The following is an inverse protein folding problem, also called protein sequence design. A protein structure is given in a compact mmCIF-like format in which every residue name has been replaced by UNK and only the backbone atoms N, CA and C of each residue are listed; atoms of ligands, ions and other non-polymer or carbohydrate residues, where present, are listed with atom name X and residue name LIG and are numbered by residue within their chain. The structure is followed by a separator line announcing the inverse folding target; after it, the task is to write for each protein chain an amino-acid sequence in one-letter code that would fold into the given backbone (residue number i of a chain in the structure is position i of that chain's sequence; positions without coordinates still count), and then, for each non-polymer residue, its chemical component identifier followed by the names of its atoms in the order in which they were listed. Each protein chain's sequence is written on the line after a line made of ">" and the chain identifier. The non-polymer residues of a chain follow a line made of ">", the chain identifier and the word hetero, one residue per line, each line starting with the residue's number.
data_IF_930556516871
#
_entry.id   IF_930556516871
#
_cell.length_a   1.000
_cell.length_b   1.000
_cell.length_c   1.000
_cell.angle_alpha   90.00
_cell.angle_beta   90.00
_cell.angle_gamma   90.00
#
_symmetry.space_group_name_H-M   'P 1'
#
loop_
_entity.id
_entity.type
_entity.pdbx_description
1 polymer ?
#
# COMPACT_ATOMS: atom_id res chain seq x y z
N UNK A 1 19.78 -0.90 -20.72
CA UNK A 1 20.06 -0.58 -19.76
C UNK A 1 21.20 -1.31 -18.88
N UNK A 2 22.51 -1.29 -19.26
CA UNK A 2 23.53 -2.27 -17.99
C UNK A 2 22.42 -2.68 -16.50
N UNK A 3 22.92 -4.15 -16.09
CA UNK A 3 22.28 -4.20 -14.93
C UNK A 3 23.29 -3.79 -14.10
N UNK A 4 23.36 -3.09 -12.95
CA UNK A 4 23.98 -3.10 -12.01
C UNK A 4 24.71 -4.63 -11.58
N UNK A 5 26.19 -4.47 -11.32
CA UNK A 5 26.78 -5.38 -11.18
C UNK A 5 26.31 -6.15 -9.68
N UNK A 6 25.47 -6.90 -9.61
CA UNK A 6 25.03 -7.59 -8.61
C UNK A 6 25.17 -8.59 -8.43
N UNK A 7 26.30 -9.83 -7.64
CA UNK A 7 26.79 -11.09 -7.71
C UNK A 7 25.29 -11.97 -7.82
N UNK A 8 25.10 -12.97 -8.66
CA UNK A 8 24.25 -14.28 -8.16
C UNK A 8 26.04 -15.23 -7.80
N UNK A 9 24.96 -16.43 -7.04
CA UNK A 9 25.33 -17.78 -6.58
C UNK A 9 25.82 -18.30 -8.04
N UNK A 10 26.61 -19.02 -7.67
CA UNK A 10 27.38 -19.92 -9.27
C UNK A 10 26.36 -20.81 -9.68
N UNK A 11 26.07 -21.10 -11.00
CA UNK A 11 24.92 -21.86 -11.71
C UNK A 11 23.66 -20.48 -11.91
N UNK A 12 23.51 -19.60 -11.44
CA UNK A 12 23.08 -18.19 -11.96
C UNK A 12 23.06 -17.18 -11.99
N UNK A 13 21.86 -17.02 -13.27
CA UNK A 13 22.05 -15.80 -14.01
C UNK A 13 21.01 -14.87 -13.75
N UNK A 14 21.42 -13.51 -14.58
CA UNK A 14 20.30 -12.84 -14.59
C UNK A 14 19.36 -12.98 -16.25
N UNK A 15 18.40 -12.29 -16.00
CA UNK A 15 17.37 -12.41 -17.32
C UNK A 15 16.72 -10.75 -17.30
N UNK A 16 16.81 -10.19 -18.40
CA UNK A 16 15.77 -9.40 -18.11
C UNK A 16 14.69 -9.56 -19.75
N UNK A 17 13.48 -9.46 -18.92
CA UNK A 17 11.87 -10.02 -19.21
C UNK A 17 11.83 -8.96 -20.67
N UNK A 18 10.58 -9.61 -21.37
CA UNK A 18 10.16 -8.87 -22.28
C UNK A 18 8.28 -9.47 -22.06
N UNK A 19 7.35 -8.46 -23.11
CA UNK A 19 6.38 -9.47 -22.84
C UNK A 19 6.31 -10.86 -23.64
N UNK A 20 7.25 -10.85 -24.24
CA UNK A 20 7.70 -12.48 -24.70
C UNK A 20 7.12 -13.82 -23.94
N UNK A 21 8.05 -13.25 -22.50
CA UNK A 21 8.17 -14.04 -21.70
C UNK A 21 7.05 -14.22 -20.60
N UNK A 22 5.83 -13.64 -20.86
CA UNK A 22 4.97 -13.58 -20.02
C UNK A 22 4.31 -14.92 -19.49
N UNK A 23 4.61 -16.01 -20.42
CA UNK A 23 4.35 -17.40 -20.06
C UNK A 23 5.14 -18.42 -18.79
N UNK A 24 6.34 -17.94 -19.17
CA UNK A 24 7.62 -18.63 -18.10
C UNK A 24 7.20 -17.63 -16.75
N UNK A 25 6.93 -16.17 -16.65
CA UNK A 25 6.69 -15.45 -15.51
C UNK A 25 5.58 -16.21 -15.11
N UNK A 26 4.10 -16.21 -15.85
CA UNK A 26 3.15 -16.87 -15.02
C UNK A 26 2.90 -18.78 -14.17
N UNK A 27 4.33 -19.44 -15.15
CA UNK A 27 4.68 -20.40 -14.59
C UNK A 27 5.30 -20.42 -13.48
N UNK A 28 6.56 -19.61 -13.33
CA UNK A 28 6.70 -19.11 -11.82
C UNK A 28 6.06 -18.98 -10.31
N UNK A 29 4.88 -17.62 -11.12
CA UNK A 29 4.29 -17.12 -10.25
C UNK A 29 3.33 -18.37 -9.58
N UNK A 30 2.99 -19.10 -10.62
CA UNK A 30 1.78 -20.50 -9.78
C UNK A 30 2.90 -21.08 -8.65
N UNK A 31 3.94 -21.20 -8.74
CA UNK A 31 4.69 -21.91 -7.79
C UNK A 31 5.26 -21.10 -6.86
N UNK A 32 5.45 -19.82 -6.33
CA UNK A 32 5.19 -18.51 -5.57
C UNK A 32 4.14 -18.77 -5.15
N UNK A 33 3.11 -18.70 -5.64
CA UNK A 33 1.96 -18.05 -5.20
C UNK A 33 1.03 -19.02 -5.40
N UNK A 34 0.42 -20.31 -4.90
CA UNK A 34 -0.29 -21.29 -5.56
C UNK A 34 -1.86 -20.63 -5.83
N UNK A 35 -1.98 -20.89 -7.40
CA UNK A 35 -3.30 -20.48 -7.91
C UNK A 35 -4.57 -22.01 -8.33
N UNK A 36 -5.62 -21.90 -7.89
CA UNK A 36 -6.45 -22.87 -9.06
C UNK A 36 -6.82 -22.22 -10.23
N UNK A 37 -6.42 -21.74 -10.69
CA UNK A 37 -6.59 -20.82 -12.23
C UNK A 37 -5.61 -21.45 -13.07
N UNK A 38 -5.90 -21.91 -14.31
CA UNK A 38 -5.12 -22.36 -15.15
C UNK A 38 -4.31 -21.61 -15.86
N UNK A 39 -3.13 -21.88 -16.39
CA UNK A 39 -1.89 -20.78 -17.10
C UNK A 39 -2.69 -20.29 -18.45
N UNK A 40 -3.26 -20.78 -18.76
CA UNK A 40 -3.98 -20.41 -20.18
C UNK A 40 -4.64 -18.92 -19.41
N UNK A 41 -5.97 -19.49 -18.69
CA UNK A 41 -7.03 -18.02 -18.18
C UNK A 41 -5.30 -17.09 -17.41
N UNK A 42 -4.88 -17.40 -16.94
CA UNK A 42 -4.03 -16.92 -16.17
C UNK A 42 -3.48 -15.49 -17.74
N UNK A 43 -2.90 -16.41 -18.61
CA UNK A 43 -2.19 -15.71 -19.99
C UNK A 43 -3.49 -14.77 -20.56
N UNK A 44 -4.48 -15.09 -20.44
CA UNK A 44 -5.43 -14.46 -20.92
C UNK A 44 -5.77 -12.94 -20.13
N UNK A 45 -5.68 -12.80 -19.13
CA UNK A 45 -5.97 -11.83 -18.02
C UNK A 45 -4.42 -10.46 -18.44
N UNK A 46 -4.97 -9.21 -18.53
CA UNK A 46 -3.81 -8.10 -18.40
C UNK A 46 -2.82 -8.27 -17.97
N UNK A 47 -1.49 -8.54 -18.63
CA UNK A 47 -0.36 -8.68 -17.20
C UNK A 47 0.06 -6.91 -17.03
N UNK A 48 0.10 -6.51 -15.66
CA UNK A 48 0.19 -5.29 -15.29
C UNK A 48 2.11 -5.15 -15.01
N UNK A 49 2.32 -5.72 -15.30
CA UNK A 49 4.26 -5.73 -15.20
C UNK A 49 4.20 -4.74 -16.02
N UNK A 50 5.45 -4.00 -15.80
CA UNK A 50 6.40 -2.94 -16.41
C UNK A 50 7.41 -3.85 -16.75
N UNK A 51 7.54 -4.54 -17.73
CA UNK A 51 8.71 -4.76 -18.38
C UNK A 51 9.75 -4.96 -18.42
N UNK A 52 10.32 -3.72 -18.43
CA UNK A 52 12.13 -2.88 -18.10
C UNK A 52 12.16 -2.56 -16.69
N UNK A 53 11.05 -3.16 -16.00
CA UNK A 53 11.46 -3.07 -14.56
C UNK A 53 11.22 -4.54 -13.89
N UNK A 54 11.20 -5.29 -14.49
CA UNK A 54 10.78 -6.94 -14.44
C UNK A 54 12.26 -7.46 -14.75
N UNK A 55 12.99 -8.35 -13.83
CA UNK A 55 13.91 -9.27 -13.93
C UNK A 55 13.80 -10.48 -13.37
N UNK A 56 14.27 -11.40 -13.82
CA UNK A 56 14.31 -12.63 -13.14
C UNK A 56 15.88 -13.50 -13.36
N UNK A 57 15.89 -14.74 -12.87
CA UNK A 57 17.06 -15.26 -12.43
C UNK A 57 16.76 -17.08 -13.44
N UNK A 58 17.51 -17.10 -13.99
CA UNK A 58 17.70 -18.88 -14.58
C UNK A 58 18.63 -19.49 -14.17
N UNK A 59 18.56 -20.38 -14.17
CA UNK A 59 19.16 -21.76 -13.25
C UNK A 59 19.82 -22.52 -14.45
N UNK A 60 21.10 -22.88 -13.95
CA UNK A 60 21.79 -23.63 -15.16
C UNK A 60 21.37 -25.46 -15.31
N UNK A 61 21.00 -26.01 -16.30
CA UNK A 61 20.45 -27.59 -15.92
C UNK A 61 19.02 -27.12 -15.50
N UNK A 62 18.24 -26.44 -15.80
CA UNK A 62 16.83 -25.74 -15.31
C UNK A 62 16.08 -25.21 -16.31
N UNK A 63 15.34 -25.83 -16.86
CA UNK A 63 14.05 -24.96 -17.71
C UNK A 63 13.02 -23.95 -16.85
N UNK A 64 13.40 -23.11 -17.60
CA UNK A 64 12.31 -21.91 -16.94
C UNK A 64 13.09 -20.98 -16.08
N UNK A 65 12.31 -19.92 -15.13
CA UNK A 65 12.24 -19.08 -14.54
C UNK A 65 12.72 -20.15 -12.87
N UNK A 66 13.60 -19.10 -12.36
CA UNK A 66 13.84 -19.72 -10.75
C UNK A 66 13.83 -18.79 -9.54
N UNK A 67 13.73 -17.92 -10.00
CA UNK A 67 13.66 -16.45 -9.60
C UNK A 67 12.68 -15.03 -10.11
N UNK A 68 12.06 -14.26 -9.56
CA UNK A 68 11.58 -13.26 -10.37
C UNK A 68 10.93 -11.89 -9.73
N UNK A 69 11.60 -10.86 -9.52
CA UNK A 69 10.98 -9.46 -8.90
C UNK A 69 10.86 -8.72 -10.07
N UNK A 70 9.73 -7.96 -9.48
CA UNK A 70 9.24 -6.31 -10.59
C UNK A 70 9.23 -5.53 -9.98
N UNK A 71 8.67 -3.80 -10.60
CA UNK A 71 8.71 -2.85 -9.76
C UNK A 71 7.33 -2.09 -10.67
N UNK A 72 6.51 -1.46 -10.07
CA UNK A 72 5.43 -0.67 -10.49
C UNK A 72 6.69 1.08 -10.69
N UNK A 73 5.86 1.49 -11.62
CA UNK A 73 6.51 3.26 -11.33
C UNK A 73 5.25 3.69 -11.09
N UNK A 74 5.18 4.20 -9.49
CA UNK A 74 4.41 5.34 -9.39
C UNK A 74 4.89 6.37 -9.06
N UNK A 75 4.76 7.23 -10.37
CA UNK A 75 5.79 8.73 -10.31
C UNK A 75 4.94 9.42 -8.92
N UNK A 76 3.90 9.35 -8.58
CA UNK A 76 3.24 10.22 -7.72
C UNK A 76 2.36 9.34 -6.57
N UNK A 77 3.54 8.81 -5.96
CA UNK A 77 3.29 7.99 -4.71
C UNK A 77 3.12 9.08 -3.66
N UNK A 78 1.11 8.86 -2.80
CA UNK A 78 1.22 10.01 -2.18
C UNK A 78 2.44 9.53 -0.73
N UNK A 79 2.89 10.74 -0.48
CA UNK A 79 3.79 11.17 0.99
C UNK A 79 2.77 11.82 2.19
N UNK A 80 3.45 12.02 3.46
CA UNK A 80 2.28 13.53 4.06
C UNK A 80 2.71 14.63 3.25
N UNK A 81 1.91 14.97 2.91
CA UNK A 81 1.31 16.56 1.86
C UNK A 81 1.62 16.62 0.77
N UNK A 82 2.55 15.69 0.22
CA UNK A 82 3.31 15.30 -1.03
C UNK A 82 3.33 14.77 -1.84
N UNK A 83 4.02 14.61 -2.92
CA UNK A 83 4.01 13.41 -3.96
C UNK A 83 5.68 12.91 -4.46
N UNK A 84 5.95 11.51 -4.37
CA UNK A 84 7.50 11.59 -4.80
C UNK A 84 7.44 10.27 -5.38
N UNK A 85 8.46 10.14 -6.67
CA UNK A 85 8.48 8.88 -7.51
C UNK A 85 9.45 7.52 -5.86
N UNK A 86 8.01 6.79 -6.35
CA UNK A 86 8.85 5.40 -5.42
C UNK A 86 8.46 4.39 -6.16
N UNK A 87 9.29 2.96 -6.38
CA UNK A 87 9.29 1.67 -6.66
C UNK A 87 8.19 1.16 -5.65
N UNK A 88 7.36 0.79 -6.69
CA UNK A 88 6.58 -0.46 -6.01
C UNK A 88 7.10 -1.73 -6.10
N UNK A 89 7.82 -2.24 -5.33
CA UNK A 89 8.14 -3.71 -5.20
C UNK A 89 7.05 -4.56 -5.12
N UNK A 90 6.97 -5.35 -6.49
CA UNK A 90 6.15 -6.15 -6.43
C UNK A 90 6.38 -7.98 -7.34
N UNK A 91 5.43 -8.73 -7.07
CA UNK A 91 6.18 -10.33 -8.25
C UNK A 91 7.23 -10.42 -7.53
N UNK A 92 7.33 -10.40 -6.27
CA UNK A 92 8.81 -11.45 -5.77
C UNK A 92 8.13 -12.75 -5.35
N UNK A 93 9.22 -13.53 -6.62
CA UNK A 93 9.00 -14.90 -5.89
C UNK A 93 10.49 -16.06 -6.44
N UNK A 94 10.49 -17.06 -5.54
CA UNK A 94 11.37 -17.91 -5.85
C UNK A 94 10.85 -19.19 -5.85
N UNK A 95 11.60 -20.19 -6.79
CA UNK A 95 11.05 -21.49 -6.90
C UNK A 95 11.49 -22.41 -5.88
N UNK A 96 10.84 -23.23 -5.45
CA UNK A 96 10.73 -24.22 -3.77
C UNK A 96 12.23 -24.49 -4.16
N UNK A 97 12.30 -25.32 -5.15
CA UNK A 97 13.57 -25.61 -5.05
C UNK A 97 14.54 -25.23 -5.28
N UNK A 98 14.85 -23.94 -5.43
CA UNK A 98 15.64 -23.09 -5.33
C UNK A 98 16.06 -21.93 -4.57
N UNK A 99 14.97 -22.10 -2.98
CA UNK A 99 14.91 -21.70 -2.10
C UNK A 99 16.24 -21.68 -1.03
N UNK A 100 16.53 -20.62 -0.15
CA UNK A 100 17.66 -20.52 0.51
C UNK A 100 19.01 -20.44 -0.11
N UNK A 101 19.29 -20.15 -0.91
CA UNK A 101 20.48 -20.02 -2.03
C UNK A 101 20.65 -18.52 -2.06
N UNK A 102 20.17 -17.59 -1.40
CA UNK A 102 21.04 -16.10 -1.96
C UNK A 102 19.88 -15.38 -2.89
N UNK A 103 19.30 -15.88 -3.59
CA UNK A 103 18.72 -15.24 -4.64
C UNK A 103 17.69 -14.33 -4.54
N UNK A 104 16.46 -14.56 -3.80
CA UNK A 104 15.90 -12.83 -2.83
C UNK A 104 16.60 -12.20 -2.35
N UNK A 105 18.30 -12.41 -1.81
CA UNK A 105 18.96 -11.29 -1.55
C UNK A 105 19.64 -10.20 -2.29
N UNK A 106 19.84 -11.32 -3.28
CA UNK A 106 20.57 -10.72 -4.73
C UNK A 106 19.67 -9.72 -5.38
N UNK A 107 18.14 -10.50 -5.79
CA UNK A 107 16.96 -9.88 -6.47
C UNK A 107 16.54 -8.20 -5.41
N UNK A 108 17.18 -8.20 -4.22
CA UNK A 108 16.37 -6.82 -3.49
C UNK A 108 17.56 -6.03 -3.52
N UNK A 109 18.76 -6.52 -3.77
CA UNK A 109 20.16 -5.64 -3.79
C UNK A 109 20.24 -5.14 -5.26
N UNK A 110 19.84 -6.05 -6.30
CA UNK A 110 19.41 -5.56 -7.52
C UNK A 110 18.18 -4.04 -7.58
N UNK A 111 17.46 -4.39 -7.15
CA UNK A 111 16.23 -4.07 -7.01
C UNK A 111 16.44 -2.52 -6.16
N UNK A 112 16.91 -2.19 -4.87
CA UNK A 112 17.63 -1.18 -4.63
C UNK A 112 18.24 -0.28 -5.14
N UNK A 113 19.39 -0.69 -6.10
CA UNK A 113 20.41 -0.54 -6.72
C UNK A 113 19.91 0.26 -7.98
N UNK A 114 18.64 -0.20 -9.01
CA UNK A 114 17.74 0.29 -10.12
C UNK A 114 16.61 0.98 -9.10
N UNK A 115 17.03 1.02 -8.05
CA UNK A 115 15.38 2.58 -7.43
C UNK A 115 16.62 3.59 -7.26
N UNK A 116 17.73 3.60 -6.87
CA UNK A 116 18.64 4.33 -6.71
C UNK A 116 19.23 5.04 -7.99
N UNK A 117 19.34 4.22 -9.09
CA UNK A 117 19.79 4.75 -10.43
C UNK A 117 18.32 5.64 -10.80
N UNK A 118 17.39 5.45 -10.56
CA UNK A 118 16.09 6.18 -11.39
C UNK A 118 15.67 7.34 -10.54
N UNK A 119 16.23 7.93 -9.33
CA UNK A 119 16.06 8.69 -8.23
C UNK A 119 15.02 8.89 -7.41
N UNK A 120 14.45 7.31 -7.45
CA UNK A 120 13.37 7.51 -6.58
C UNK A 120 13.77 6.95 -5.48
N UNK A 121 13.03 8.11 -4.57
CA UNK A 121 13.90 7.78 -2.85
C UNK A 121 13.06 6.97 -2.04
N UNK A 122 12.26 6.55 -2.60
CA UNK A 122 11.25 5.13 -1.73
C UNK A 122 11.28 4.35 -2.85
N UNK A 123 11.13 2.79 -2.29
CA UNK A 123 10.59 1.83 -2.50
C UNK A 123 9.03 1.19 -1.36
N UNK A 124 8.01 0.98 -1.83
CA UNK A 124 7.37 0.17 -1.39
C UNK A 124 6.43 -1.36 -1.74
N UNK A 125 5.99 -1.97 -0.95
CA UNK A 125 5.47 -3.15 -1.50
C UNK A 125 4.19 -3.40 -0.05
N UNK A 126 3.41 -4.21 -0.53
CA UNK A 126 2.92 -5.39 0.27
C UNK A 126 3.35 -6.23 0.72
N UNK A 127 3.52 -7.22 1.65
CA UNK A 127 4.06 -8.11 2.04
C UNK A 127 3.28 -9.67 2.34
N UNK A 128 3.64 -10.51 1.36
CA UNK A 128 2.58 -11.86 1.44
C UNK A 128 3.27 -12.35 3.00
N UNK A 129 4.26 -12.49 3.04
CA UNK A 129 4.84 -12.91 4.53
C UNK A 129 5.92 -11.91 5.30
N UNK A 130 5.18 -11.57 5.90
CA UNK A 130 5.64 -9.61 6.79
C UNK A 130 7.23 -10.09 7.02
N UNK A 131 7.58 -11.55 7.94
CA UNK A 131 8.67 -11.70 8.58
C UNK A 131 9.71 -11.62 7.33
N UNK A 132 9.35 -11.37 6.09
CA UNK A 132 10.94 -11.08 4.98
C UNK A 132 11.51 -10.18 4.96
N UNK A 133 10.49 -8.95 4.81
CA UNK A 133 11.27 -7.44 4.20
C UNK A 133 12.03 -6.61 5.46
N UNK A 134 11.72 -6.44 6.53
CA UNK A 134 11.89 -6.09 7.89
C UNK A 134 14.13 -6.10 7.83
N UNK A 135 14.49 -7.53 7.32
CA UNK A 135 15.66 -7.66 7.02
C UNK A 135 16.27 -6.81 6.12
N UNK A 136 15.39 -6.36 5.26
CA UNK A 136 16.36 -5.68 3.64
C UNK A 136 15.69 -4.00 4.61
N UNK A 137 15.38 -3.69 5.30
CA UNK A 137 15.07 -1.95 6.20
C UNK A 137 13.69 -1.81 5.60
N UNK A 138 13.03 -2.23 5.07
CA UNK A 138 11.35 -2.48 4.85
C UNK A 138 10.89 -1.95 6.27
N UNK A 139 10.16 -1.13 6.80
CA UNK A 139 9.59 -0.57 7.76
C UNK A 139 8.16 -0.81 7.48
N UNK A 140 7.17 -1.54 8.76
CA UNK A 140 5.42 -1.52 8.61
C UNK A 140 5.14 0.05 8.76
N UNK A 141 4.68 0.63 7.58
CA UNK A 141 4.67 2.26 7.50
C UNK A 141 2.96 2.26 7.61
N UNK A 142 1.91 1.19 7.34
CA UNK A 142 0.52 1.55 7.44
C UNK A 142 -0.18 0.26 7.66
N UNK A 143 -1.56 0.39 8.48
CA UNK A 143 -2.24 -1.11 8.29
C UNK A 143 -3.45 -0.83 8.04
N UNK A 144 -4.03 -1.89 7.35
CA UNK A 144 -5.17 -2.24 6.87
C UNK A 144 -6.37 -2.39 8.02
N UNK A 145 -7.64 -2.35 7.74
CA UNK A 145 -8.94 -2.53 8.01
C UNK A 145 -9.56 -3.33 7.62
N UNK A 146 -9.91 -4.81 8.21
CA UNK A 146 -10.76 -6.19 7.56
C UNK A 146 -11.52 -5.97 8.90
N UNK A 147 -13.25 -6.22 8.18
CA UNK A 147 -14.51 -6.12 8.77
C UNK A 147 -15.24 -7.16 8.16
N UNK A 148 -15.91 -7.65 8.93
CA UNK A 148 -17.25 -8.73 8.47
C UNK A 148 -18.30 -8.22 8.94
N UNK A 149 -19.24 -6.85 8.29
CA UNK A 149 -20.53 -6.67 8.53
C UNK A 149 -21.93 -7.17 8.61
N UNK A 150 -22.24 -7.73 9.49
CA UNK A 150 -23.18 -8.40 9.39
C UNK A 150 -24.26 -7.91 8.35
N UNK A 151 -25.27 -8.30 7.63
CA UNK A 151 -26.30 -8.28 7.28
C UNK A 151 -27.51 -7.20 8.51
N UNK A 152 -27.78 -5.67 7.32
CA UNK A 152 -28.92 -4.83 8.58
C UNK A 152 -28.13 -4.33 10.07
N UNK A 153 -26.34 -4.28 9.74
CA UNK A 153 -25.95 -3.86 10.75
C UNK A 153 -26.72 -2.22 10.92
N UNK A 154 -27.05 -1.95 12.04
CA UNK A 154 -27.47 -0.12 12.18
C UNK A 154 -26.15 0.76 12.31
N UNK A 155 -26.73 1.65 11.26
CA UNK A 155 -25.68 2.89 11.16
C UNK A 155 -26.01 3.63 11.62
N UNK A 156 -25.14 4.81 12.33
CA UNK A 156 -25.66 6.39 13.21
C UNK A 156 -26.09 6.85 11.50
N UNK A 157 -27.27 7.81 12.03
CA UNK A 157 -27.38 8.98 11.18
C UNK A 157 -26.48 10.23 10.75
N UNK A 158 -26.67 10.48 9.40
CA UNK A 158 -25.44 11.66 8.79
C UNK A 158 -26.64 12.44 8.15
N UNK A 159 -26.59 13.67 8.48
CA UNK A 159 -27.36 15.29 7.88
C UNK A 159 -26.94 14.58 6.61
N UNK A 160 -28.07 14.96 5.31
CA UNK A 160 -28.07 14.79 4.07
C UNK A 160 -28.08 13.46 3.35
N UNK A 161 -27.50 12.36 4.19
CA UNK A 161 -27.47 10.86 3.68
C UNK A 161 -28.89 10.47 3.05
N UNK A 162 -29.75 11.15 3.40
CA UNK A 162 -31.18 10.87 2.84
C UNK A 162 -31.65 10.79 1.68
N UNK A 163 -30.71 12.18 1.57
CA UNK A 163 -30.93 13.03 -0.10
C UNK A 163 -29.61 12.39 -1.16
N UNK A 164 -29.34 11.40 -0.81
CA UNK A 164 -28.32 10.08 -1.95
C UNK A 164 -29.01 9.37 -2.71
N UNK A 165 -29.27 9.41 -3.93
CA UNK A 165 -29.68 7.89 -4.55
C UNK A 165 -28.39 7.06 -4.55
N UNK A 166 -28.96 5.79 -4.59
CA UNK A 166 -28.26 4.62 -4.92
C UNK A 166 -28.87 3.61 -6.39
N UNK A 167 -27.52 4.22 -7.23
CA UNK A 167 -27.72 2.61 -8.53
C UNK A 167 -26.71 1.62 -8.51
N UNK A 168 -27.07 0.92 -8.75
CA UNK A 168 -26.73 -0.80 -8.80
C UNK A 168 -26.46 -0.86 -10.45
N UNK A 169 -25.03 -1.59 -10.80
CA UNK A 169 -25.30 -2.27 -12.18
C UNK A 169 -24.07 -3.01 -12.69
N UNK A 170 -23.78 -3.65 -13.51
CA UNK A 170 -22.62 -4.48 -14.09
C UNK A 170 -21.61 -3.29 -14.19
N UNK A 171 -20.41 -3.45 -13.52
CA UNK A 171 -18.97 -2.49 -13.47
C UNK A 171 -18.47 -3.04 -14.98
N UNK A 172 -18.30 -1.78 -15.44
CA UNK A 172 -17.48 -1.86 -16.76
C UNK A 172 -16.61 -0.61 -17.06
N UNK A 173 -14.86 -0.24 -17.49
CA UNK A 173 -14.28 0.29 -17.66
C UNK A 173 -14.99 1.30 -18.29
N UNK A 174 -15.71 1.29 -19.79
CA UNK A 174 -16.06 1.73 -20.53
C UNK A 174 -17.15 3.01 -19.91
N UNK A 175 -17.70 2.71 -19.05
CA UNK A 175 -19.04 3.28 -18.49
C UNK A 175 -18.69 4.10 -16.70
N UNK A 176 -17.57 3.09 -16.33
CA UNK A 176 -17.47 3.78 -15.03
C UNK A 176 -16.06 4.08 -14.53
N UNK A 177 -15.23 3.67 -15.72
CA UNK A 177 -13.61 4.31 -15.69
C UNK A 177 -13.56 5.58 -14.99
N UNK A 178 -13.67 6.59 -15.76
CA UNK A 178 -13.31 7.98 -15.62
C UNK A 178 -14.26 8.54 -14.10
N UNK A 179 -15.47 7.76 -13.82
CA UNK A 179 -15.78 8.14 -12.56
C UNK A 179 -15.26 7.66 -11.45
N UNK A 180 -14.75 6.24 -11.45
CA UNK A 180 -13.70 5.58 -10.71
C UNK A 180 -12.90 6.37 -10.74
N UNK A 181 -11.73 6.39 -11.45
CA UNK A 181 -10.40 7.20 -11.41
C UNK A 181 -10.66 8.62 -10.98
N UNK A 182 -11.49 9.61 -10.94
CA UNK A 182 -11.85 10.65 -10.31
C UNK A 182 -11.95 10.78 -8.86
N UNK A 183 -12.73 9.69 -8.70
CA UNK A 183 -13.81 9.57 -7.30
C UNK A 183 -12.24 9.26 -6.31
N UNK A 184 -11.90 8.05 -6.96
CA UNK A 184 -10.31 7.25 -6.42
C UNK A 184 -9.28 8.70 -5.90
N UNK A 185 -8.81 9.26 -6.94
CA UNK A 185 -7.90 10.55 -7.16
C UNK A 185 -8.32 11.46 -5.52
N UNK A 186 -10.11 11.98 -5.91
CA UNK A 186 -10.41 12.96 -5.07
C UNK A 186 -9.85 12.76 -3.06
N UNK A 187 -10.59 11.37 -3.29
CA UNK A 187 -10.63 10.51 -1.62
C UNK A 187 -9.10 10.49 -1.40
N UNK A 188 -7.86 10.26 -2.14
CA UNK A 188 -6.58 10.26 -1.22
C UNK A 188 -5.95 11.82 -1.80
N UNK A 189 -6.23 12.36 -2.23
CA UNK A 189 -6.20 14.31 -2.24
C UNK A 189 -6.45 14.76 -1.12
N UNK A 190 -7.54 14.59 -0.67
CA UNK A 190 -8.72 15.05 0.46
C UNK A 190 -9.48 14.25 1.59
N UNK A 191 -9.22 13.15 1.57
CA UNK A 191 -9.86 11.85 2.45
C UNK A 191 -11.18 12.58 3.70
N UNK A 192 -10.53 13.73 4.33
CA UNK A 192 -11.38 14.30 5.26
C UNK A 192 -12.10 15.67 4.61
N UNK A 193 -12.05 16.10 3.23
CA UNK A 193 -12.24 17.27 3.21
C UNK A 193 -11.51 18.13 3.20
N UNK A 194 -10.29 18.34 4.06
CA UNK A 194 -9.59 19.41 4.56
C UNK A 194 -8.43 19.68 3.60
N UNK A 195 -8.32 20.72 3.20
CA UNK A 195 -7.81 21.06 1.97
C UNK A 195 -5.90 20.97 2.17
N UNK A 196 -4.84 20.27 1.52
CA UNK A 196 -3.40 20.27 1.90
C UNK A 196 -3.51 18.36 2.76
N UNK A 197 -4.16 18.26 3.14
CA UNK A 197 -4.04 16.91 3.92
C UNK A 197 -4.52 15.89 2.61
N UNK A 198 -3.47 14.96 2.52
CA UNK A 198 -4.14 13.64 2.29
C UNK A 198 -3.65 12.57 2.26
N UNK A 199 -4.07 11.30 2.09
CA UNK A 199 -3.62 9.80 2.65
C UNK A 199 -2.52 9.53 1.87
N UNK A 200 -1.56 9.33 2.89
CA UNK A 200 -0.07 9.04 2.55
C UNK A 200 -0.56 7.51 2.07
N UNK A 201 0.55 7.42 0.84
CA UNK A 201 0.07 5.69 0.51
C UNK A 201 -0.88 5.61 -0.16
N UNK A 202 -2.18 5.86 -0.52
CA UNK A 202 -3.22 5.95 -1.61
C UNK A 202 -3.08 6.16 -3.36
N UNK A 203 -2.33 4.70 -3.61
CA UNK A 203 -1.46 5.21 -5.09
C UNK A 203 -2.88 4.60 -5.69
N UNK A 204 -2.97 5.64 -6.86
CA UNK A 204 -3.88 5.67 -8.10
C UNK A 204 -3.09 4.62 -9.41
N UNK A 205 -3.80 4.14 -10.10
CA UNK A 205 -3.30 3.00 -11.19
C UNK A 205 -2.69 4.05 -12.06
N UNK A 206 -1.42 4.20 -12.24
CA UNK A 206 -1.21 5.51 -13.38
C UNK A 206 -0.57 4.91 -14.38
N UNK A 207 -0.52 3.47 -14.54
CA UNK A 207 -0.20 3.10 -15.87
C UNK A 207 -1.57 2.09 -17.11
N UNK A 208 -2.10 2.10 -17.75
CA UNK A 208 -2.77 1.33 -18.62
C UNK A 208 -2.63 0.11 -18.09
N UNK A 209 -1.57 -0.63 -18.14
CA UNK A 209 -1.56 -1.83 -17.59
C UNK A 209 -2.04 -2.28 -16.48
N UNK A 210 -2.25 -1.35 -15.16
CA UNK A 210 -2.80 -1.47 -14.12
C UNK A 210 -4.13 -1.24 -14.27
N UNK A 211 -4.62 -0.06 -14.91
CA UNK A 211 -6.08 0.27 -15.00
C UNK A 211 -6.57 -1.03 -15.72
N UNK A 212 -5.92 -2.35 -16.74
CA UNK A 212 -6.17 -3.07 -17.75
C UNK A 212 -6.77 -4.24 -16.60
N UNK A 213 -5.35 -4.58 -15.80
CA UNK A 213 -5.79 -5.55 -14.30
C UNK A 213 -7.30 -4.96 -13.67
N UNK A 214 -7.16 -3.64 -13.28
CA UNK A 214 -8.26 -3.43 -12.44
C UNK A 214 -9.66 -3.53 -12.55
N UNK A 215 -9.82 -3.94 -14.10
CA UNK A 215 -11.15 -3.59 -14.96
C UNK A 215 -11.70 -5.31 -15.61
N UNK A 216 -10.13 -5.80 -15.39
CA UNK A 216 -10.74 -7.46 -15.90
C UNK A 216 -11.24 -8.17 -14.89
N UNK A 217 -11.94 -8.78 -15.52
CA UNK A 217 -13.30 -9.83 -14.52
C UNK A 217 -13.54 -10.67 -15.68
N UNK A 218 -12.30 -11.39 -15.95
CA UNK A 218 -12.22 -12.71 -15.99
C UNK A 218 -13.10 -13.89 -15.35
N UNK A 219 -13.94 -14.95 -15.78
CA UNK A 219 -14.87 -16.00 -14.91
C UNK A 219 -14.20 -16.97 -14.26
N UNK A 220 -12.55 -17.30 -14.57
CA UNK A 220 -11.85 -17.92 -14.17
C UNK A 220 -11.24 -17.52 -12.73
N UNK A 221 -11.13 -15.89 -12.78
CA UNK A 221 -10.74 -15.31 -11.61
C UNK A 221 -11.78 -14.88 -10.50
N UNK A 222 -12.98 -15.23 -10.43
CA UNK A 222 -14.34 -14.83 -9.88
C UNK A 222 -14.25 -15.42 -8.28
N UNK A 223 -13.64 -16.72 -8.70
CA UNK A 223 -13.88 -17.95 -7.22
C UNK A 223 -15.28 -18.06 -6.82
N UNK A 224 -15.82 -18.57 -8.55
CA UNK A 224 -17.15 -18.60 -7.91
C UNK A 224 -18.46 -17.73 -7.95
N UNK A 225 -18.11 -16.65 -7.70
CA UNK A 225 -18.63 -15.94 -7.53
C UNK A 225 -19.30 -14.94 -8.89
N UNK A 226 -20.03 -13.87 -8.85
CA UNK A 226 -20.76 -13.04 -9.60
C UNK A 226 -19.90 -12.63 -10.63
N UNK A 227 -20.14 -11.64 -11.89
CA UNK A 227 -19.56 -11.08 -12.56
C UNK A 227 -19.48 -9.52 -11.31
N UNK A 228 -18.62 -8.66 -11.51
CA UNK A 228 -18.07 -7.50 -10.85
C UNK A 228 -19.77 -6.49 -11.08
N UNK A 229 -20.16 -6.28 -9.91
CA UNK A 229 -21.09 -4.66 -9.57
C UNK A 229 -20.56 -3.68 -9.34
N UNK A 230 -21.33 -2.67 -9.63
CA UNK A 230 -20.65 -1.16 -8.85
C UNK A 230 -21.84 -0.71 -8.11
N UNK A 231 -22.19 -0.15 -7.16
CA UNK A 231 -22.66 1.16 -6.59
C UNK A 231 -22.49 2.31 -6.46
N UNK A 232 -23.14 3.09 -6.69
CA UNK A 232 -22.84 4.32 -7.36
C UNK A 232 -24.13 5.34 -6.32
N UNK A 233 -23.30 6.04 -5.60
CA UNK A 233 -24.30 7.17 -4.85
C UNK A 233 -24.25 8.04 -5.36
N UNK A 234 -25.06 9.16 -5.60
CA UNK A 234 -25.49 10.36 -5.81
C UNK A 234 -26.27 11.48 -5.15
N UNK A 235 -26.03 13.05 -5.54
CA UNK A 235 -26.81 13.67 -4.85
C UNK A 235 -26.57 14.65 -5.91
N UNK A 236 -28.01 15.36 -6.17
CA UNK A 236 -28.43 15.89 -7.03
C UNK A 236 -27.90 15.28 -8.91
N UNK A 237 -27.84 13.93 -8.67
CA UNK A 237 -27.27 13.70 -9.98
C UNK A 237 -25.69 13.91 -10.51
N UNK A 238 -25.02 14.39 -9.41
CA UNK A 238 -23.41 14.55 -9.12
C UNK A 238 -23.08 12.29 -8.37
N UNK A 239 -22.25 12.04 -9.04
CA UNK A 239 -21.39 11.17 -7.85
C UNK A 239 -20.47 11.63 -7.36
N UNK A 240 -21.33 10.97 -5.45
CA UNK A 240 -20.37 11.39 -4.86
C UNK A 240 -19.32 10.03 -4.18
N UNK A 241 -19.63 9.01 -4.64
CA UNK A 241 -19.34 7.84 -4.09
C UNK A 241 -19.45 6.48 -5.16
N UNK A 242 -18.80 5.30 -4.77
CA UNK A 242 -18.53 4.11 -5.20
C UNK A 242 -18.29 2.91 -4.30
N UNK A 243 -18.52 1.41 -4.83
CA UNK A 243 -18.62 0.65 -4.19
C UNK A 243 -18.67 -0.89 -5.10
N UNK A 244 -17.18 -1.09 -5.54
CA UNK A 244 -17.27 -2.53 -6.32
C UNK A 244 -16.98 -3.80 -5.64
N UNK A 245 -17.91 -4.77 -6.05
CA UNK A 245 -18.21 -5.69 -5.13
C UNK A 245 -19.01 -7.05 -6.32
N UNK A 246 -19.11 -8.23 -5.51
CA UNK A 246 -19.26 -9.35 -5.89
C UNK A 246 -20.01 -10.30 -5.09
N UNK A 247 -21.35 -10.72 -5.28
CA UNK A 247 -21.66 -11.34 -4.35
C UNK A 247 -21.31 -13.55 -4.40
N UNK A 248 -21.66 -13.54 -3.69
CA UNK A 248 -21.59 -15.52 -3.49
C UNK A 248 -22.71 -15.73 -3.08
N UNK A 249 -23.69 -17.14 -3.15
CA UNK A 249 -24.48 -17.63 -3.12
C UNK A 249 -24.86 -19.26 -2.46
N UNK A 250 -25.03 -19.49 -1.37
CA UNK A 250 -25.16 -21.05 -1.17
C UNK A 250 -26.36 -21.38 -0.48
N UNK A 251 -27.00 -22.01 -0.85
CA UNK A 251 -27.98 -22.56 -0.39
C UNK A 251 -27.37 -23.80 1.33
N UNK A 252 -27.88 -23.28 2.42
CA UNK A 252 -27.82 -24.06 3.47
C UNK A 252 -29.09 -24.80 3.74
N UNK A 253 -29.15 -26.03 4.65
CA UNK A 253 -30.45 -26.28 4.64
C UNK A 253 -31.37 -25.34 5.92
N UNK A 254 -30.73 -24.33 6.51
CA UNK A 254 -31.17 -23.25 7.27
C UNK A 254 -31.54 -22.34 5.85
N UNK A 255 -31.39 -21.87 4.82
CA UNK A 255 -32.10 -21.33 3.96
C UNK A 255 -30.49 -20.55 3.55
N UNK A 256 -30.87 -19.24 2.43
CA UNK A 256 -29.94 -18.94 1.96
C UNK A 256 -28.71 -18.50 2.34
N UNK A 257 -27.32 -18.35 1.98
CA UNK A 257 -26.32 -17.80 2.66
C UNK A 257 -25.76 -17.43 1.93
N UNK A 258 -25.59 -15.85 2.21
CA UNK A 258 -25.08 -14.83 0.48
C UNK A 258 -23.82 -14.33 1.57
N UNK A 259 -23.00 -14.06 0.66
CA UNK A 259 -21.61 -13.18 1.03
C UNK A 259 -21.75 -11.80 -0.16
N UNK A 260 -20.97 -10.78 0.53
CA UNK A 260 -20.78 -9.49 -0.35
C UNK A 260 -19.46 -9.72 0.18
N UNK A 261 -18.14 -9.41 -1.49
CA UNK A 261 -17.00 -9.19 -1.13
C UNK A 261 -16.96 -7.48 -1.95
N UNK A 262 -17.12 -6.99 -0.90
CA UNK A 262 -16.64 -5.46 -1.56
C UNK A 262 -15.28 -5.30 -1.95
N UNK A 263 -14.79 -4.46 -3.29
CA UNK A 263 -13.40 -4.43 -3.34
C UNK A 263 -13.13 -2.94 -3.20
N UNK A 264 -13.13 -1.70 -3.94
CA UNK A 264 -13.39 -0.80 -3.24
C UNK A 264 -14.10 -0.23 -2.84
N UNK A 265 -13.90 0.88 -1.68
CA UNK A 265 -15.27 1.33 -0.96
C UNK A 265 -14.21 2.94 -1.40
N UNK A 266 -15.22 3.48 -1.64
CA UNK A 266 -14.82 5.30 -2.05
C UNK A 266 -16.25 6.33 -1.92
N UNK A 267 -15.88 7.32 -0.70
CA UNK A 267 -16.97 8.00 -1.17
C UNK A 267 -16.00 9.60 -0.69
N UNK A 268 -17.00 10.33 -0.99
CA UNK A 268 -16.54 11.92 -1.24
C UNK A 268 -16.86 12.74 0.44
N UNK A 269 -17.63 12.04 0.98
CA UNK A 269 -18.09 12.22 2.60
C UNK A 269 -18.86 10.69 3.19
N UNK A 270 -19.11 11.37 4.59
CA UNK A 270 -19.59 10.70 5.40
C UNK A 270 -21.46 9.97 4.88
N UNK A 271 -21.86 10.98 4.51
CA UNK A 271 -23.21 11.24 3.81
C UNK A 271 -23.51 10.34 2.96
N UNK A 272 -22.88 10.47 1.67
CA UNK A 272 -22.48 9.45 0.71
C UNK A 272 -22.14 7.83 1.11
N UNK A 273 -20.75 7.96 2.21
CA UNK A 273 -20.75 7.13 2.97
C UNK A 273 -21.53 6.32 3.30
N UNK A 274 -22.34 6.47 4.22
CA UNK A 274 -23.38 6.19 4.89
C UNK A 274 -24.45 5.16 4.37
N UNK A 275 -24.86 6.12 2.89
CA UNK A 275 -25.75 5.68 1.77
C UNK A 275 -25.16 4.40 0.93
N UNK A 276 -23.96 4.55 0.50
CA UNK A 276 -23.39 3.18 0.03
C UNK A 276 -23.40 2.38 0.85
N UNK A 277 -23.13 2.36 2.72
CA UNK A 277 -22.81 1.35 3.36
C UNK A 277 -24.48 0.47 3.66
N UNK A 278 -25.20 1.72 3.90
CA UNK A 278 -26.56 1.48 3.55
C UNK A 278 -27.52 0.59 2.78
N UNK A 279 -26.98 0.33 1.55
CA UNK A 279 -27.31 -0.24 0.69
C UNK A 279 -26.20 -1.45 0.57
N UNK A 280 -25.20 -1.20 1.00
CA UNK A 280 -24.53 -2.71 0.89
C UNK A 280 -25.14 -3.94 1.61
N UNK A 281 -25.73 -3.21 2.69
CA UNK A 281 -25.85 -3.97 4.28
C UNK A 281 -27.73 -4.59 4.17
N UNK A 282 -28.14 -3.97 3.13
CA UNK A 282 -29.91 -4.29 3.03
C UNK A 282 -29.72 -4.93 1.47
N UNK A 283 -28.88 -5.72 0.72
CA UNK A 283 -28.68 -6.53 -0.35
C UNK A 283 -29.58 -7.82 0.26
N UNK A 284 -30.88 -8.11 -0.68
CA UNK A 284 -31.28 -9.16 -0.38
C UNK A 284 -30.49 -10.94 -0.38
N UNK A 285 -30.63 -11.84 0.14
CA UNK A 285 -30.17 -13.30 0.23
C UNK A 285 -28.13 -13.04 0.70
N UNK A 286 -28.17 -12.12 1.22
CA UNK A 286 -26.65 -12.05 2.16
C UNK A 286 -26.63 -12.17 3.62
N UNK A 287 -25.68 -11.97 4.09
CA UNK A 287 -25.54 -12.30 5.33
C UNK A 287 -24.78 -11.62 6.30
N UNK A 288 -23.29 -10.63 4.89
CA UNK A 288 -22.41 -10.32 5.86
C UNK A 288 -21.82 -9.63 4.60
N UNK A 289 -21.15 -8.29 4.47
CA UNK A 289 -20.20 -7.50 3.70
C UNK A 289 -19.09 -7.66 4.19
N UNK A 290 -17.96 -8.05 3.48
CA UNK A 290 -16.67 -7.84 4.13
C UNK A 290 -15.86 -6.96 2.84
N UNK A 291 -15.44 -6.08 3.32
CA UNK A 291 -14.56 -4.73 2.54
C UNK A 291 -13.20 -5.64 2.55
N UNK A 292 -12.40 -5.22 0.77
CA UNK A 292 -11.53 -6.24 1.07
C UNK A 292 -10.39 -5.41 1.63
N UNK A 293 -10.20 -3.76 1.69
CA UNK A 293 -9.01 -2.92 2.04
C UNK A 293 -9.78 -1.71 2.60
N UNK A 294 -9.45 -1.52 3.80
CA UNK A 294 -9.88 0.26 4.29
C UNK A 294 -9.27 0.67 4.87
N UNK A 295 -8.74 1.68 5.21
CA UNK A 295 -7.72 2.42 6.28
C UNK A 295 -8.45 2.29 7.52
N UNK A 296 -7.42 2.17 8.11
CA UNK A 296 -8.30 1.99 9.75
C UNK A 296 -8.35 2.84 10.07
N UNK A 297 -8.73 4.23 10.20
CA UNK A 297 -9.71 5.34 10.22
C UNK A 297 -10.58 5.73 9.11
N UNK A 298 -11.34 4.29 8.45
CA UNK A 298 -12.37 4.60 7.29
C UNK A 298 -13.47 5.19 8.66
N UNK A 299 -14.30 6.00 8.00
CA UNK A 299 -15.74 6.76 8.22
C UNK A 299 -16.61 5.57 8.84
N UNK A 300 -16.68 4.24 7.93
CA UNK A 300 -17.41 3.17 8.59
C UNK A 300 -17.46 2.67 10.45
N UNK A 301 -16.16 2.65 10.76
CA UNK A 301 -15.91 2.71 12.20
C UNK A 301 -16.57 3.80 13.21
N UNK A 302 -16.82 4.76 12.24
CA UNK A 302 -17.76 5.74 13.24
C UNK A 302 -19.08 6.06 12.71
N UNK A 303 -19.64 4.88 11.41
CA UNK A 303 -21.35 4.93 10.97
C UNK A 303 -21.44 3.94 11.90
N UNK A 304 -21.23 2.39 12.09
CA UNK A 304 -21.43 1.28 12.45
C UNK A 304 -21.64 1.79 13.97
N UNK A 305 -23.13 1.26 14.62
CA UNK A 305 -23.35 1.54 15.73
C UNK A 305 -22.62 0.49 17.14
N UNK A 306 -22.39 -0.37 16.40
CA UNK A 306 -21.55 -1.77 17.00
C UNK A 306 -20.62 -2.13 16.19
N UNK A 307 -19.39 -1.78 15.96
CA UNK A 307 -18.11 -1.83 15.60
C UNK A 307 -17.54 -3.29 15.76
N UNK A 308 -18.32 -3.77 17.05
CA UNK A 308 -17.41 -5.19 17.24
C UNK A 308 -18.01 -6.21 16.77
N UNK A 309 -19.52 -5.73 16.68
CA UNK A 309 -20.37 -7.27 15.62
C UNK A 309 -19.71 -6.91 13.97
N UNK A 310 -18.98 -6.27 13.86
CA UNK A 310 -18.12 -6.69 12.53
C UNK A 310 -16.68 -7.46 12.07
N UNK A 311 -16.11 -7.74 13.89
CA UNK A 311 -15.09 -8.16 14.09
C UNK A 311 -13.90 -7.60 13.66
N UNK A 312 -13.43 -6.25 13.59
CA UNK A 312 -12.26 -5.64 13.12
C UNK A 312 -11.24 -6.00 13.37
N UNK A 313 -10.34 -6.10 12.54
CA UNK A 313 -8.91 -6.88 12.32
C UNK A 313 -7.97 -5.46 11.62
N UNK A 314 -6.64 -5.90 12.03
CA UNK A 314 -5.61 -5.02 11.53
C UNK A 314 -4.01 -5.65 11.11
N UNK A 315 -4.60 -5.63 10.24
CA UNK A 315 -3.26 -6.58 9.22
C UNK A 315 -2.60 -5.48 8.07
N UNK A 316 -1.52 -5.68 8.48
CA UNK A 316 -0.28 -4.98 7.86
C UNK A 316 -0.93 -4.54 6.16
N UNK A 317 -0.69 -3.30 5.69
CA UNK A 317 -1.12 -2.80 4.56
C UNK A 317 0.43 -2.62 3.93
N UNK A 318 0.97 -1.64 4.09
CA UNK A 318 2.00 -0.79 3.11
C UNK A 318 3.79 -1.03 4.54
N UNK A 319 4.71 -1.19 3.68
CA UNK A 319 5.68 -1.57 4.07
C UNK A 319 6.52 -0.58 2.88
N UNK A 320 7.44 -0.07 3.61
CA UNK A 320 8.29 1.20 3.18
C UNK A 320 9.51 1.29 3.29
N UNK A 321 10.65 1.13 2.37
CA UNK A 321 11.85 1.58 2.64
C UNK A 321 12.27 2.66 1.93
N UNK A 322 13.41 3.69 2.68
CA UNK A 322 14.03 4.52 2.41
C UNK A 322 15.21 4.48 1.25
N UNK A 323 15.08 4.54 -0.21
CA UNK A 323 16.45 4.23 -0.42
C UNK A 323 17.17 5.57 -0.81
N UNK A 324 16.95 6.60 -0.70
CA UNK A 324 17.46 7.81 -0.57
C UNK A 324 16.99 8.66 1.46
N UNK A 325 17.60 8.52 2.12
CA UNK A 325 17.03 9.28 3.14
C UNK A 325 16.77 10.91 3.60
N UNK A 326 17.72 11.19 3.05
CA UNK A 326 17.73 12.53 2.92
C UNK A 326 16.26 13.26 1.89
N UNK A 327 16.45 13.11 0.54
CA UNK A 327 15.48 13.30 -0.68
C UNK A 327 13.93 12.59 0.05
N UNK A 328 14.11 11.60 0.78
CA UNK A 328 12.93 11.32 1.53
C UNK A 328 12.35 12.14 2.31
N UNK A 329 13.04 11.88 3.82
CA UNK A 329 12.94 13.42 4.60
C UNK A 329 12.51 14.40 4.02
N UNK A 330 13.15 15.41 3.22
CA UNK A 330 13.22 16.47 2.44
C UNK A 330 11.63 16.68 1.62
N UNK A 331 11.47 15.45 0.90
CA UNK A 331 9.95 14.96 0.34
C UNK A 331 8.81 15.34 0.74
N UNK A 332 8.50 14.95 2.31
CA UNK A 332 7.28 14.95 2.99
C UNK A 332 6.40 16.04 4.10
N UNK A 333 5.68 16.23 4.32
CA UNK A 333 6.00 17.55 4.94
C UNK A 333 5.66 17.12 6.41
N UNK A 334 5.68 17.90 7.51
CA UNK A 334 5.31 17.30 9.48
C UNK A 334 4.03 18.10 9.80
N UNK A 335 3.55 17.11 10.90
CA UNK A 335 2.58 18.21 11.11
C UNK A 335 2.70 18.64 12.19
N UNK A 336 3.71 19.29 12.68
CA UNK A 336 3.78 19.88 13.84
C UNK A 336 5.74 20.38 13.39
N UNK A 337 6.04 22.02 13.91
CA UNK A 337 7.21 22.34 13.90
C UNK A 337 8.12 21.50 14.56
N UNK A 338 9.48 20.96 14.08
CA UNK A 338 10.61 20.08 14.23
C UNK A 338 11.74 20.89 13.46
N UNK A 339 12.50 20.75 14.59
CA UNK A 339 14.44 20.56 14.52
C UNK A 339 14.80 19.49 15.49
N UNK A 340 15.23 18.40 14.80
CA UNK A 340 15.95 17.44 15.32
C UNK A 340 16.86 16.84 14.37
N UNK A 341 17.81 16.40 15.52
CA UNK A 341 19.02 15.55 14.55
C UNK A 341 18.82 13.89 14.49
N UNK A 342 18.65 13.29 13.59
CA UNK A 342 18.39 11.61 13.16
C UNK A 342 19.81 11.11 12.86
N UNK A 343 20.44 10.18 13.89
CA UNK A 343 21.43 9.28 13.15
C UNK A 343 20.79 7.59 12.62
N UNK A 344 20.70 7.75 11.75
CA UNK A 344 20.01 6.28 10.30
C UNK A 344 21.18 5.21 10.38
N UNK A 345 21.14 4.59 10.82
CA UNK A 345 21.96 2.84 10.51
C UNK A 345 21.52 2.54 9.02
N UNK A 346 21.89 1.73 8.00
CA UNK A 346 21.37 1.25 6.88
C UNK A 346 22.65 0.46 6.24
N UNK A 347 22.45 -1.14 6.65
CA UNK A 347 23.25 -2.34 6.31
C UNK A 347 23.76 -2.59 4.80
N UNK A 348 22.22 -2.26 4.26
CA UNK A 348 22.53 -2.39 2.99
C UNK A 348 22.60 -1.58 2.02
N UNK A 349 22.31 0.09 2.67
CA UNK A 349 22.75 0.72 1.50
C UNK A 349 23.77 2.00 2.41
N UNK A 350 24.77 1.91 2.77
CA UNK A 350 26.01 2.15 3.88
C UNK A 350 25.83 3.98 3.67
N UNK A 351 25.64 4.36 2.03
CA UNK A 351 25.67 5.79 1.97
C UNK A 351 24.25 6.10 2.32
N UNK A 352 23.52 5.95 3.04
CA UNK A 352 22.08 6.18 3.42
C UNK A 352 22.74 6.65 5.46
N UNK A 353 23.68 5.78 5.89
CA UNK A 353 24.25 6.03 7.04
C UNK A 353 24.61 7.36 7.26
N UNK A 354 24.37 7.69 8.53
CA UNK A 354 24.93 9.21 8.85
C UNK A 354 23.87 9.91 9.73
N UNK A 355 24.45 11.20 10.07
CA UNK A 355 23.10 11.81 10.65
C UNK A 355 22.83 12.89 10.07
N UNK A 356 21.36 13.03 10.38
CA UNK A 356 20.74 14.01 9.49
C UNK A 356 19.95 15.17 10.29
N UNK A 357 20.09 16.46 10.31
CA UNK A 357 19.31 17.61 10.57
C UNK A 357 18.38 17.63 9.84
N UNK A 358 16.92 17.06 10.55
CA UNK A 358 15.54 17.75 9.31
C UNK A 358 14.80 18.61 10.73
N UNK A 359 14.40 19.72 9.91
CA UNK A 359 13.84 21.19 10.06
C UNK A 359 12.66 21.37 9.25
N UNK A 360 11.53 21.69 10.08
CA UNK A 360 10.29 21.89 9.41
C UNK A 360 9.52 22.98 9.89
N UNK A 361 8.22 23.22 9.34
CA UNK A 361 7.33 23.71 10.25
C UNK A 361 5.79 23.06 9.75
N UNK A 362 5.26 23.61 10.79
CA UNK A 362 4.33 22.49 10.45
C UNK A 362 3.06 22.84 8.78
N UNK A 363 3.39 21.97 8.42
CA UNK A 363 2.59 21.82 7.04
C UNK A 363 2.89 22.43 5.90
N UNK A 364 4.23 22.47 6.52
CA UNK A 364 5.23 23.34 5.68
C UNK A 364 6.25 22.50 4.94
N UNK A 365 7.45 22.99 3.95
CA UNK A 365 8.49 22.35 3.06
C UNK A 365 9.34 21.60 4.59
N UNK A 366 10.07 20.92 3.93
CA UNK A 366 11.03 20.92 4.90
C UNK A 366 12.66 20.85 4.29
N UNK A 367 13.98 21.07 5.30
CA UNK A 367 15.36 20.97 4.82
C UNK A 367 15.35 20.08 5.78
N UNK A 368 16.58 19.10 5.02
CA UNK A 368 17.68 18.19 5.42
C UNK A 368 18.58 18.23 5.07
N UNK A 369 19.48 18.16 6.02
CA UNK A 369 21.05 18.32 5.88
C UNK A 369 22.03 17.08 6.88
N UNK A 370 22.76 16.63 6.20
CA UNK A 370 23.36 15.47 6.29
C UNK A 370 24.83 16.52 6.90
N UNK A 371 24.84 16.23 8.64
CA UNK A 371 25.56 17.17 9.21
C UNK A 371 26.72 15.80 10.22
N UNK A 372 28.13 16.64 10.56
CA UNK A 372 28.80 16.29 11.37
C UNK A 372 28.79 16.02 12.74
N UNK A 373 28.51 14.67 13.16
CA UNK A 373 28.11 13.90 14.41
C UNK A 373 29.56 14.76 15.53
N UNK A 374 30.34 15.05 15.21
CA UNK A 374 31.23 15.62 15.88
C UNK A 374 30.47 17.07 16.50
N UNK A 375 30.16 17.82 15.88
CA UNK A 375 29.04 19.42 15.52
C UNK A 375 27.91 19.17 16.47
N UNK A 376 27.59 18.40 15.37
CA UNK A 376 25.75 17.79 15.59
C UNK A 376 25.46 16.89 16.22
N UNK A 377 25.65 16.19 17.48
CA UNK A 377 25.47 15.69 17.77
C UNK A 377 24.40 14.89 18.49
N UNK A 378 23.60 13.30 17.60
CA UNK A 378 22.20 12.89 17.10
C UNK A 378 21.15 12.68 18.73
N UNK A 379 20.02 13.39 18.67
CA UNK A 379 19.23 13.30 19.27
C UNK A 379 18.29 12.18 19.68
N UNK A 380 17.66 11.68 18.46
CA UNK A 380 17.25 10.29 18.01
C UNK A 380 18.08 9.41 17.20
N UNK A 381 18.86 7.96 17.34
CA UNK A 381 19.23 7.27 16.70
C UNK A 381 18.37 5.48 16.87
N UNK A 382 17.98 5.46 15.04
CA UNK A 382 17.29 4.17 14.36
C UNK A 382 17.99 3.80 13.70
N UNK A 383 17.51 2.62 12.94
CA UNK A 383 17.42 1.98 11.54
C UNK A 383 16.76 2.47 10.94
N UNK A 384 17.10 2.56 9.56
CA UNK A 384 16.25 2.74 8.90
C UNK A 384 14.73 1.87 8.24
N UNK A 385 14.78 0.80 9.00
CA UNK A 385 13.74 0.07 8.88
C UNK A 385 12.81 0.60 9.86
N UNK A 386 12.86 1.13 11.02
CA UNK A 386 11.96 1.69 11.97
C UNK A 386 11.60 3.52 11.50
N UNK A 387 12.75 3.85 10.92
CA UNK A 387 12.17 5.23 10.15
C UNK A 387 11.24 4.73 8.55
N UNK A 388 11.80 4.02 8.20
CA UNK A 388 10.36 3.40 6.87
C UNK A 388 9.16 3.13 7.87
N UNK A 389 9.10 2.74 8.95
CA UNK A 389 7.44 2.23 9.55
C UNK A 389 6.76 3.64 10.23
N UNK A 390 7.50 4.72 9.96
CA UNK A 390 6.73 5.89 10.64
C UNK A 390 6.94 6.83 9.67
N UNK A 391 7.25 6.58 8.66
CA UNK A 391 7.75 7.44 7.28
C UNK A 391 6.03 8.06 6.42
N UNK A 392 5.40 7.59 6.35
CA UNK A 392 3.85 7.60 5.84
C UNK A 392 2.94 8.45 7.06
N UNK A 393 3.44 8.51 8.32
CA UNK A 393 2.44 9.03 9.48
C UNK A 393 1.40 8.20 10.30
N UNK A 394 1.59 6.84 10.21
CA UNK A 394 0.51 5.91 11.06
C UNK A 394 1.48 5.58 11.94
N UNK A 395 2.47 5.63 12.26
CA UNK A 395 3.29 4.76 13.07
C UNK A 395 4.33 5.82 14.35
N UNK A 396 4.00 5.35 15.95
CA UNK A 396 4.87 6.81 16.54
C UNK A 396 6.39 6.17 16.67
N UNK A 397 6.81 7.39 16.59
CA UNK A 397 8.29 7.16 17.48
C UNK A 397 8.51 6.96 18.60
N UNK A 398 7.53 7.49 19.42
CA UNK A 398 7.41 7.18 21.06
C UNK A 398 7.41 6.00 21.32
N UNK A 399 6.30 5.15 20.82
CA UNK A 399 6.05 3.41 20.92
C UNK A 399 7.34 2.77 20.36
N UNK A 400 8.26 3.21 19.18
CA UNK A 400 8.69 2.30 19.24
C UNK A 400 10.55 2.41 19.64
N UNK A 401 10.78 3.93 21.03
CA UNK A 401 11.32 4.05 22.09
C UNK A 401 10.80 3.51 23.03
N UNK A 402 9.90 3.33 23.23
CA UNK A 402 9.32 2.36 24.73
C UNK A 402 9.40 0.73 24.39
N UNK A 403 9.73 0.31 22.53
CA UNK A 403 9.79 -0.77 22.48
C UNK A 403 11.49 -1.58 22.26
N UNK A 404 12.35 0.03 22.68
CA UNK A 404 13.84 0.13 22.05
C UNK A 404 14.05 -0.16 21.08
N UNK A 405 13.49 0.69 20.22
CA UNK A 405 13.85 0.48 19.00
C UNK A 405 14.52 1.98 17.97
N UNK A 406 14.47 2.73 18.95
CA UNK A 406 14.55 4.27 19.10
C UNK A 406 15.04 4.46 19.92
N UNK A 407 16.81 5.19 20.09
CA UNK A 407 17.64 5.61 21.20
C UNK A 407 17.18 6.80 21.32
N UNK A 408 16.93 7.24 22.11
CA UNK A 408 16.90 8.73 22.61
C UNK A 408 18.27 9.24 23.34
N UNK A 409 18.40 10.35 22.78
CA UNK A 409 19.98 10.83 23.64
C UNK A 409 19.88 12.12 23.98
N UNK A 410 19.52 12.34 25.79
CA UNK A 410 19.18 13.71 26.39
C UNK A 410 20.00 14.57 26.00
N UNK A 411 19.62 15.82 25.83
CA UNK A 411 20.69 16.71 26.11
C UNK A 411 20.46 17.54 27.34
N UNK A 412 21.33 18.16 28.17
CA UNK A 412 21.35 18.83 28.94
C UNK A 412 20.78 20.09 28.98
N UNK A 413 20.00 20.51 29.85
CA UNK A 413 19.02 21.96 30.06
C UNK A 413 17.80 21.72 28.37
N UNK A 414 17.31 20.73 27.89
CA UNK A 414 16.97 20.50 26.77
C UNK A 414 15.35 20.83 27.73
N UNK A 415 14.44 21.67 27.03
CA UNK A 415 12.99 22.27 27.66
C UNK A 415 11.96 21.37 26.95
N UNK A 416 12.38 21.07 26.29
CA UNK A 416 11.29 19.40 25.09
C UNK A 416 12.23 18.25 24.81
N UNK A 417 11.29 17.25 25.27
CA UNK A 417 11.94 16.18 24.85
C UNK A 417 11.92 15.95 23.10
N UNK A 418 13.15 15.87 22.54
CA UNK A 418 13.22 15.54 20.91
C UNK A 418 12.02 14.54 20.10
N UNK A 419 12.22 13.51 21.27
CA UNK A 419 11.32 12.62 21.09
C UNK A 419 9.69 12.67 20.85
N UNK A 420 9.46 13.74 21.79
CA UNK A 420 7.91 14.08 21.93
C UNK A 420 7.41 14.81 20.47
N UNK A 421 8.30 16.04 20.35
CA UNK A 421 8.69 16.70 19.19
C UNK A 421 8.84 16.27 17.92
N UNK A 422 9.83 15.33 17.57
CA UNK A 422 9.33 14.47 16.55
C UNK A 422 8.39 13.36 16.38
N UNK A 423 7.88 12.48 17.59
CA UNK A 423 6.76 11.52 17.18
C UNK A 423 5.87 12.42 16.98
N UNK A 424 4.92 13.79 17.15
CA UNK A 424 4.46 14.62 16.57
C UNK A 424 4.53 14.98 15.47
N UNK A 425 5.27 15.34 15.14
CA UNK A 425 6.22 16.14 13.78
C UNK A 425 6.02 14.84 12.39
N UNK A 426 6.32 13.50 13.07
CA UNK A 426 6.50 12.32 11.80
C UNK A 426 4.82 12.00 11.92
N UNK A 427 3.49 12.13 12.83
CA UNK A 427 2.47 11.84 12.70
C UNK A 427 1.57 12.61 11.76
N UNK A 428 0.36 11.90 11.41
CA UNK A 428 -0.28 12.61 9.82
C UNK A 428 -1.95 12.57 10.33
N UNK A 429 -2.64 13.79 10.33
CA UNK A 429 -4.05 13.59 10.26
C UNK A 429 -4.81 12.53 10.05
N UNK A 430 -4.75 11.79 8.88
CA UNK A 430 -5.35 11.06 8.65
C UNK A 430 -4.32 9.28 8.36
N UNK A 431 -4.88 8.25 8.65
CA UNK A 431 -4.41 6.86 8.76
C UNK A 431 -3.77 6.75 7.32
N UNK A 432 -2.25 6.85 6.67
CA UNK A 432 -1.88 6.14 5.78
C UNK A 432 -2.50 4.67 5.59
N UNK A 433 -2.40 4.05 3.83
CA UNK A 433 -3.18 3.28 3.55
C UNK A 433 -3.19 3.43 1.72
N UNK A 434 -3.12 1.99 1.02
CA UNK A 434 -2.96 1.82 -0.34
C UNK A 434 -4.74 0.98 -0.36
N UNK A 435 -5.55 1.14 -0.91
CA UNK A 435 -6.66 0.82 -1.65
C UNK A 435 -6.72 -0.31 -2.34
N UNK A 436 -5.66 -0.73 -2.99
CA UNK A 436 -5.47 -2.15 -3.24
C UNK A 436 -4.43 -2.64 -3.48
N UNK A 437 -3.69 -3.87 -3.47
CA UNK A 437 -2.80 -4.57 -3.37
C UNK A 437 -1.63 -4.64 -5.02
N UNK A 438 -0.71 -3.90 -4.48
CA UNK A 438 0.21 -4.07 -5.93
C UNK A 438 1.33 -5.04 -5.85
#
# INVERSE_FOLDING_TARGET
>A
MDLPQIALPAGYRWRTLTADDRRLVTELDTWAFPSGTSHDDLDASPSPLTWDRAIAVEAEGFDGLVALHASYPFEHFPVPGAELPTAGLTWVGVHPQHRRRGLLRAMIDLHLARTAERGEPLSALFAAEAPIYGRFGYGHAADDLRLDVPRGAALRDVPGAERHTVRIEVASRERHGDLVDRLHRAAGAAPTGMPGINRPGWVTRETEALQALHWDDAPAQRGGRESRRILIAELDGEPRGYVTFRRSLKFEPTGARGHVSAGEVVAADGAAARALWRALLDLDLTNEVSPFILPVDDVVTQLLVNLRAAAPRTPDNLWVRLVDVGAALAGRQYAADVDVTLAVTDALLPANSGVYRLQAEAFGPASVERVDPEFDAPELSLDVRELGAVYLGGKSLAVLAAAGLVTVHPRPGQRRSPLASASTAFGWPVAPGASWVF
#
